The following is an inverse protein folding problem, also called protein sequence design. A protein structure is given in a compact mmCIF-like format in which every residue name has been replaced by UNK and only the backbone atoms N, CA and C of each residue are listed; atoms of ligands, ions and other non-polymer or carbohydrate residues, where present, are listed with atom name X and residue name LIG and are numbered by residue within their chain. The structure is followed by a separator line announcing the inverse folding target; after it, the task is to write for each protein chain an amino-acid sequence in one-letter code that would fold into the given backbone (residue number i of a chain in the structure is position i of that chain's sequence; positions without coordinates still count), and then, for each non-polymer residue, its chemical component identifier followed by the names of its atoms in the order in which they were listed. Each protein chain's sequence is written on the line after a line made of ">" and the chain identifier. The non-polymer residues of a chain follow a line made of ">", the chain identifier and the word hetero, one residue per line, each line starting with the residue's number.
data_IF_649030160799
#
_entry.id   IF_649030160799
#
_cell.length_a   1.000
_cell.length_b   1.000
_cell.length_c   1.000
_cell.angle_alpha   90.00
_cell.angle_beta   90.00
_cell.angle_gamma   90.00
#
_symmetry.space_group_name_H-M   'P 1'
#
loop_
_entity.id
_entity.type
_entity.pdbx_description
1 polymer ?
#
# COMPACT_ATOMS: atom_id res chain seq x y z
N UNK A 1 -5.02 -12.06 11.68
CA UNK A 1 -4.59 -11.43 13.19
C UNK A 1 -4.84 -9.67 13.31
N UNK A 2 -3.90 -9.31 12.44
CA UNK A 2 -3.70 -7.90 12.39
C UNK A 2 -4.63 -6.96 12.58
N UNK A 3 -5.51 -7.01 11.59
CA UNK A 3 -6.67 -6.28 10.87
C UNK A 3 -7.55 -6.42 12.34
N UNK A 4 -8.04 -7.64 12.99
CA UNK A 4 -8.91 -7.81 14.07
C UNK A 4 -8.64 -7.18 14.64
N UNK A 5 -7.32 -6.98 15.46
CA UNK A 5 -6.78 -6.22 16.41
C UNK A 5 -6.98 -4.48 16.33
N UNK A 6 -6.57 -4.30 15.26
CA UNK A 6 -6.84 -2.99 14.74
C UNK A 6 -8.21 -2.38 14.55
N UNK A 7 -8.94 -3.49 14.26
CA UNK A 7 -10.73 -3.14 14.32
C UNK A 7 -11.28 -3.07 15.81
N UNK A 8 -10.63 -3.93 16.62
CA UNK A 8 -10.69 -3.73 18.35
C UNK A 8 -10.50 -2.77 19.19
N UNK A 9 -9.27 -2.08 18.73
CA UNK A 9 -8.50 -0.93 18.83
C UNK A 9 -8.98 0.41 18.11
N UNK A 10 -10.01 0.02 17.33
CA UNK A 10 -10.52 1.29 16.63
C UNK A 10 -11.68 1.55 17.27
N UNK A 11 -12.74 0.34 17.56
CA UNK A 11 -13.91 0.45 18.26
C UNK A 11 -13.61 0.90 19.73
N UNK A 12 -13.01 0.92 20.58
CA UNK A 12 -12.25 1.46 21.85
C UNK A 12 -11.92 2.79 21.65
N UNK A 13 -11.28 3.14 20.45
CA UNK A 13 -10.76 4.61 20.41
C UNK A 13 -12.14 5.31 19.96
N UNK A 14 -13.40 4.57 19.01
CA UNK A 14 -14.54 5.58 18.73
C UNK A 14 -15.36 5.55 19.92
N UNK A 15 -15.39 4.87 20.72
CA UNK A 15 -16.25 4.58 22.12
C UNK A 15 -15.76 6.11 23.06
N UNK A 16 -14.71 5.95 23.16
CA UNK A 16 -13.63 7.21 23.82
C UNK A 16 -13.96 8.30 23.21
N UNK A 17 -14.44 8.65 21.53
CA UNK A 17 -14.51 9.99 21.29
C UNK A 17 -15.59 10.15 21.19
N UNK A 18 -16.49 9.19 21.57
CA UNK A 18 -18.40 9.39 21.68
C UNK A 18 -18.41 9.87 23.22
N UNK A 19 -17.82 9.23 24.00
CA UNK A 19 -17.76 9.83 25.64
C UNK A 19 -17.43 11.19 25.44
N UNK A 20 -15.88 11.31 25.07
CA UNK A 20 -15.15 13.02 24.75
C UNK A 20 -17.08 13.41 24.07
N UNK A 21 -17.03 13.55 23.16
CA UNK A 21 -18.69 14.42 22.37
C UNK A 21 -19.53 14.65 23.31
N UNK A 22 -19.85 13.60 24.25
CA UNK A 22 -21.28 14.02 24.76
C UNK A 22 -20.85 14.90 26.18
N UNK A 23 -19.67 14.85 26.73
CA UNK A 23 -19.11 15.55 27.97
C UNK A 23 -18.47 16.61 27.31
N UNK A 24 -17.75 17.21 26.43
CA UNK A 24 -17.26 18.69 25.48
C UNK A 24 -18.17 18.91 24.11
N UNK A 25 -19.59 18.64 24.58
CA UNK A 25 -20.57 19.83 23.60
C UNK A 25 -20.73 21.24 23.88
N UNK A 26 -19.97 21.57 24.95
CA UNK A 26 -19.77 23.02 25.00
C UNK A 26 -19.67 24.12 24.16
N UNK A 27 -20.06 25.06 23.21
CA UNK A 27 -20.29 25.71 22.18
C UNK A 27 -18.40 26.50 22.38
N UNK A 28 -17.61 26.23 21.28
CA UNK A 28 -16.68 27.29 21.26
C UNK A 28 -16.66 28.32 19.94
N UNK A 29 -15.95 29.42 20.23
CA UNK A 29 -15.98 30.19 19.26
C UNK A 29 -14.76 30.29 18.61
N UNK A 30 -14.87 30.26 17.07
CA UNK A 30 -13.74 29.29 16.31
C UNK A 30 -14.15 30.65 15.32
N UNK A 31 -12.95 31.13 14.86
CA UNK A 31 -12.63 31.93 13.75
C UNK A 31 -11.87 32.14 12.61
N UNK A 32 -12.97 31.30 11.26
CA UNK A 32 -12.41 30.97 10.19
C UNK A 32 -11.84 32.39 9.59
N UNK A 33 -11.32 33.11 10.15
CA UNK A 33 -10.86 33.95 9.35
C UNK A 33 -11.99 34.86 8.31
N UNK A 34 -13.08 34.53 8.16
CA UNK A 34 -14.44 35.03 7.10
C UNK A 34 -15.46 35.34 7.92
N UNK A 35 -15.78 34.40 9.04
CA UNK A 35 -16.57 34.43 9.79
C UNK A 35 -16.19 34.02 11.35
N UNK A 36 -16.87 34.36 12.51
CA UNK A 36 -16.76 33.86 13.98
C UNK A 36 -18.41 32.83 13.88
N UNK A 37 -18.14 31.01 14.04
CA UNK A 37 -19.07 30.44 14.58
C UNK A 37 -18.81 29.84 15.96
N UNK A 38 -20.19 29.74 16.59
CA UNK A 38 -20.10 29.03 17.67
C UNK A 38 -20.36 27.82 17.07
N UNK A 39 -19.24 26.89 17.83
CA UNK A 39 -19.51 25.31 17.20
C UNK A 39 -18.94 24.87 18.57
N UNK A 40 -19.71 23.38 18.84
CA UNK A 40 -19.18 22.44 19.88
C UNK A 40 -17.49 22.07 19.68
N UNK A 41 -16.44 22.25 20.77
CA UNK A 41 -15.11 21.66 20.22
C UNK A 41 -15.14 20.81 19.87
N UNK A 42 -15.59 19.88 19.93
CA UNK A 42 -15.65 17.93 19.56
C UNK A 42 -15.81 18.10 17.53
N UNK A 43 -16.76 18.69 17.29
CA UNK A 43 -16.64 18.91 15.63
C UNK A 43 -15.44 19.58 15.01
N UNK A 44 -14.56 20.30 15.75
CA UNK A 44 -13.60 20.54 15.53
C UNK A 44 -12.54 20.09 15.71
N UNK A 45 -12.46 18.99 16.77
CA UNK A 45 -11.13 18.33 16.69
C UNK A 45 -11.89 16.77 15.99
N UNK A 46 -13.08 16.39 15.30
CA UNK A 46 -13.48 15.67 14.76
C UNK A 46 -12.92 15.89 13.38
N UNK A 47 -13.83 17.24 13.04
CA UNK A 47 -12.92 17.42 11.74
C UNK A 47 -11.59 17.97 11.54
N UNK A 48 -10.97 18.49 11.95
CA UNK A 48 -9.80 17.81 12.23
C UNK A 48 -8.58 16.21 12.15
N UNK A 49 -9.47 15.77 12.89
CA UNK A 49 -8.78 14.32 12.41
C UNK A 49 -9.25 13.52 11.41
N UNK A 50 -10.61 13.69 11.53
CA UNK A 50 -11.06 13.28 10.19
C UNK A 50 -9.76 13.66 8.68
N UNK A 51 -10.08 15.11 8.67
CA UNK A 51 -8.60 15.45 7.88
C UNK A 51 -7.32 14.64 7.89
N UNK A 52 -6.85 14.59 8.68
CA UNK A 52 -5.75 13.84 9.11
C UNK A 52 -5.28 12.60 8.83
N UNK A 53 -7.05 11.91 9.18
CA UNK A 53 -7.18 10.77 8.85
C UNK A 53 -7.06 10.26 6.65
N UNK A 54 -7.98 11.39 6.28
CA UNK A 54 -7.82 11.23 4.63
C UNK A 54 -6.13 11.96 4.32
N UNK A 55 -5.66 12.36 4.75
CA UNK A 55 -4.25 12.92 4.45
C UNK A 55 -3.07 11.31 4.68
N UNK A 56 -3.16 11.06 5.59
CA UNK A 56 -2.41 9.37 5.93
C UNK A 56 -3.02 8.47 5.39
N UNK A 57 -4.58 8.14 5.52
CA UNK A 57 -4.81 7.63 4.67
C UNK A 57 -4.80 7.22 3.18
N UNK A 58 -4.90 8.53 2.23
CA UNK A 58 -4.65 8.81 1.01
C UNK A 58 -2.83 8.21 0.82
N UNK A 59 -2.02 8.84 1.93
CA UNK A 59 -0.39 8.78 1.49
C UNK A 59 -0.22 6.90 1.32
N UNK A 60 -0.85 5.76 2.65
CA UNK A 60 -1.06 4.93 2.80
C UNK A 60 -0.84 4.06 1.81
N UNK A 61 -2.29 4.75 0.68
CA UNK A 61 -2.69 4.19 -0.57
C UNK A 61 -1.80 4.43 -1.69
N UNK A 62 -1.46 5.52 -1.58
CA UNK A 62 -0.32 5.99 -2.67
C UNK A 62 0.47 5.02 -2.63
N UNK A 63 1.05 5.02 -1.75
CA UNK A 63 2.82 4.05 -1.26
C UNK A 63 2.64 2.76 -1.38
N UNK A 64 1.32 1.87 -1.13
CA UNK A 64 0.67 0.90 -1.69
C UNK A 64 1.00 0.38 -2.74
N UNK A 65 0.52 1.36 -3.56
CA UNK A 65 0.49 1.36 -4.98
C UNK A 65 1.76 1.16 -5.88
N UNK A 66 2.68 2.31 -5.12
CA UNK A 66 4.20 2.20 -5.56
C UNK A 66 4.39 1.29 -5.13
N UNK A 67 4.69 0.64 -4.24
CA UNK A 67 5.10 -0.94 -3.63
C UNK A 67 4.84 -2.02 -4.70
N UNK A 68 3.63 -2.15 -4.80
CA UNK A 68 3.22 -3.32 -5.82
C UNK A 68 3.63 -3.27 -7.46
N UNK A 69 3.90 -1.80 -7.87
CA UNK A 69 4.64 -1.57 -8.77
C UNK A 69 5.90 -1.90 -9.28
N UNK A 70 6.40 -1.87 -8.23
CA UNK A 70 7.69 -2.23 -7.88
C UNK A 70 7.80 -4.21 -7.78
N UNK A 71 7.06 -4.47 -7.13
CA UNK A 71 6.96 -5.50 -6.70
C UNK A 71 6.58 -6.39 -8.63
N UNK A 72 5.93 -6.02 -9.15
CA UNK A 72 5.42 -6.56 -10.82
C UNK A 72 6.74 -6.54 -11.15
N UNK A 73 7.30 -5.25 -11.02
CA UNK A 73 8.85 -4.98 -12.05
C UNK A 73 9.54 -6.23 -11.85
N UNK A 74 10.13 -6.08 -10.24
CA UNK A 74 11.01 -6.83 -9.80
C UNK A 74 10.78 -8.85 -10.57
N UNK A 75 9.11 -9.08 -10.23
CA UNK A 75 8.89 -10.38 -10.34
C UNK A 75 8.87 -10.81 -11.60
N UNK A 76 8.67 -9.27 -12.65
CA UNK A 76 9.19 -9.63 -14.00
C UNK A 76 10.29 -10.43 -14.21
N UNK A 77 11.34 -9.02 -13.68
CA UNK A 77 12.94 -9.49 -14.07
C UNK A 77 13.66 -11.04 -13.90
N UNK A 78 12.92 -10.92 -12.40
CA UNK A 78 13.42 -12.43 -11.89
C UNK A 78 12.65 -13.95 -13.16
N UNK A 79 11.61 -13.85 -13.62
CA UNK A 79 11.04 -14.61 -14.58
C UNK A 79 12.05 -14.60 -16.52
N UNK A 80 12.26 -13.20 -15.88
CA UNK A 80 13.07 -13.45 -17.51
C UNK A 80 14.44 -13.71 -17.14
N UNK A 81 15.38 -13.69 -16.09
CA UNK A 81 16.82 -14.52 -15.88
C UNK A 81 16.21 -15.67 -15.39
N UNK A 82 15.28 -16.27 -14.88
CA UNK A 82 15.14 -18.09 -14.98
C UNK A 82 15.13 -18.01 -15.99
N UNK A 83 13.98 -17.81 -16.73
CA UNK A 83 13.36 -18.34 -18.45
C UNK A 83 15.06 -18.44 -19.29
N UNK A 84 15.82 -17.52 -19.09
CA UNK A 84 17.20 -16.89 -19.93
C UNK A 84 18.09 -18.19 -19.03
N UNK A 85 18.05 -18.66 -18.10
CA UNK A 85 19.04 -19.47 -17.24
C UNK A 85 18.68 -21.00 -18.02
N UNK A 86 17.26 -21.05 -17.62
CA UNK A 86 16.44 -22.39 -18.42
C UNK A 86 17.15 -22.46 -19.71
N UNK A 87 16.87 -21.44 -20.95
CA UNK A 87 17.54 -21.92 -22.03
C UNK A 87 18.79 -22.26 -21.84
N UNK A 88 19.74 -21.52 -21.56
CA UNK A 88 21.23 -22.30 -21.21
C UNK A 88 21.84 -23.43 -20.98
N UNK A 89 20.54 -23.68 -19.59
CA UNK A 89 20.77 -25.39 -19.53
C UNK A 89 20.24 -26.37 -20.63
N UNK A 90 19.55 -25.57 -21.34
CA UNK A 90 18.70 -26.17 -22.58
C UNK A 90 19.71 -26.50 -23.65
N UNK A 91 20.74 -25.77 -23.94
CA UNK A 91 21.50 -25.59 -25.28
C UNK A 91 22.95 -26.94 -24.05
N UNK A 92 23.41 -26.34 -22.76
CA UNK A 92 24.39 -27.47 -22.88
C UNK A 92 24.01 -28.55 -22.23
N UNK A 93 22.61 -29.11 -22.70
CA UNK A 93 22.19 -30.50 -22.59
C UNK A 93 22.46 -31.26 -23.94
N UNK A 94 22.47 -30.62 -25.05
CA UNK A 94 22.82 -31.23 -26.23
C UNK A 94 23.79 -31.20 -27.16
N UNK A 95 25.06 -31.75 -26.66
CA UNK A 95 26.10 -31.56 -27.13
C UNK A 95 26.47 -32.32 -28.25
N UNK A 96 25.82 -33.36 -29.16
CA UNK A 96 25.97 -34.16 -29.81
C UNK A 96 25.34 -33.35 -31.15
N UNK A 97 25.37 -32.53 -31.80
CA UNK A 97 24.86 -32.00 -33.27
C UNK A 97 26.17 -31.49 -34.46
N UNK A 98 27.20 -31.13 -33.62
CA UNK A 98 28.20 -30.83 -34.19
C UNK A 98 29.36 -31.76 -35.33
N UNK A 99 28.92 -32.97 -34.68
CA UNK A 99 29.71 -34.21 -35.82
C UNK A 99 29.51 -34.65 -37.16
N UNK A 100 28.34 -34.43 -37.58
CA UNK A 100 27.44 -35.01 -38.90
C UNK A 100 27.61 -34.54 -39.83
N UNK A 101 28.65 -33.50 -40.49
CA UNK A 101 28.74 -33.52 -41.87
C UNK A 101 29.92 -33.30 -42.36
N UNK A 102 31.10 -34.89 -42.15
CA UNK A 102 32.25 -34.65 -42.77
C UNK A 102 32.72 -36.11 -43.18
N UNK A 103 31.33 -36.70 -43.84
CA UNK A 103 31.79 -38.37 -44.87
C UNK A 103 30.66 -37.91 -45.63
N UNK A 104 30.91 -37.38 -46.74
CA UNK A 104 30.51 -38.31 -48.12
C UNK A 104 30.93 -37.10 -49.69
N UNK A 105 32.06 -37.34 -49.94
CA UNK A 105 32.14 -37.89 -51.58
C UNK A 105 33.18 -37.85 -52.02
N UNK A 106 33.22 -39.38 -52.16
CA UNK A 106 34.43 -40.09 -52.78
C UNK A 106 33.85 -39.97 -54.12
#
# INVERSE_FOLDING_TARGET
>A
MRLQWSLILGLIFALLTAVFAVINVDPVEVNFYFDVVSIPLILVILGCALIGGVIVGSYGIFRQYKLQKQIKGLTAELNKLRDAGNSLDAVSANPDSLSANSTTQL
#
